data_IF_136907115242
#
_entry.id   IF_136907115242
#
_cell.length_a   1.000
_cell.length_b   1.000
_cell.length_c   1.000
_cell.angle_alpha   90.00
_cell.angle_beta   90.00
_cell.angle_gamma   90.00
#
_symmetry.space_group_name_H-M   'P 1'
#
loop_
_entity.id
_entity.type
_entity.pdbx_description
1 polymer ?
#
# COMPACT_ATOMS: atom_id res chain seq x y z
N UNK A 1 -16.29 2.39 14.37
CA UNK A 1 -15.12 1.48 14.92
C UNK A 1 -14.11 1.31 13.92
N UNK A 2 -14.11 1.65 13.03
CA UNK A 2 -12.90 1.40 11.73
C UNK A 2 -11.60 2.45 12.39
N UNK A 3 -12.02 3.71 12.74
CA UNK A 3 -10.52 4.73 13.68
C UNK A 3 -9.91 3.80 14.94
N UNK A 4 -11.24 2.76 15.63
CA UNK A 4 -10.15 2.03 16.44
C UNK A 4 -9.33 1.07 16.26
N UNK A 5 -9.76 0.10 15.37
CA UNK A 5 -8.75 -0.53 14.78
C UNK A 5 -7.59 -0.50 13.84
N UNK A 6 -7.63 1.07 13.27
CA UNK A 6 -6.66 1.62 12.49
C UNK A 6 -5.43 1.91 13.49
N UNK A 7 -5.79 3.00 14.61
CA UNK A 7 -5.47 3.27 15.89
C UNK A 7 -4.56 2.36 16.38
N UNK A 8 -5.10 1.07 16.87
CA UNK A 8 -4.81 -0.22 17.61
C UNK A 8 -3.70 -1.38 16.41
N UNK A 9 -3.09 -0.88 15.40
CA UNK A 9 -2.60 -1.84 14.18
C UNK A 9 -1.42 -0.01 14.51
N UNK A 10 -1.81 0.74 14.00
CA UNK A 10 -0.38 1.83 14.79
C UNK A 10 0.48 1.83 16.14
N UNK A 11 -0.50 1.40 17.16
CA UNK A 11 0.09 1.10 18.41
C UNK A 11 0.86 -0.08 18.50
N UNK A 12 0.01 -1.10 17.76
CA UNK A 12 1.12 -2.43 17.84
C UNK A 12 1.90 -2.48 16.70
N UNK A 13 2.17 -1.62 15.88
CA UNK A 13 3.48 -2.00 14.97
C UNK A 13 4.40 -0.94 15.91
N UNK A 14 3.94 0.04 16.64
CA UNK A 14 4.88 1.39 17.18
C UNK A 14 5.78 0.34 18.74
N UNK A 15 4.92 -0.61 19.02
CA UNK A 15 4.88 -1.01 20.52
C UNK A 15 5.96 -2.35 19.58
N UNK A 16 5.38 -2.98 18.74
CA UNK A 16 6.25 -4.42 17.99
C UNK A 16 7.72 -3.46 17.89
N UNK A 17 8.09 -2.62 17.24
CA UNK A 17 9.17 -2.08 17.06
C UNK A 17 10.02 -1.69 18.15
N UNK A 18 9.54 -1.05 19.13
CA UNK A 18 10.31 -0.67 20.40
C UNK A 18 10.57 -1.98 20.75
N UNK A 19 9.91 -3.18 21.44
CA UNK A 19 10.15 -4.30 22.03
C UNK A 19 11.56 -4.83 21.17
N UNK A 20 11.32 -4.64 20.14
CA UNK A 20 11.94 -5.83 18.58
C UNK A 20 13.82 -4.42 19.16
N UNK A 21 13.55 -3.41 18.62
CA UNK A 21 15.12 -2.40 19.11
C UNK A 21 15.01 -2.49 20.53
N UNK A 22 14.55 -2.37 21.45
CA UNK A 22 15.21 -2.95 22.98
C UNK A 22 15.67 -4.45 22.89
N UNK A 23 15.07 -5.29 22.56
CA UNK A 23 15.86 -6.59 22.75
C UNK A 23 17.20 -7.11 21.66
N UNK A 24 17.14 -5.98 20.30
CA UNK A 24 18.23 -5.95 20.15
C UNK A 24 19.38 -5.20 20.90
N UNK A 25 19.12 -4.06 21.14
CA UNK A 25 20.39 -3.59 22.46
C UNK A 25 20.13 -4.06 23.05
N UNK A 26 19.85 -5.02 24.16
CA UNK A 26 20.30 -6.47 24.50
C UNK A 26 21.39 -7.62 24.55
N UNK A 27 20.78 -7.93 23.32
CA UNK A 27 21.69 -9.00 22.60
C UNK A 27 22.95 -8.34 21.79
N UNK A 28 22.64 -7.06 21.46
CA UNK A 28 23.73 -6.45 20.51
C UNK A 28 24.21 -7.18 19.54
N UNK A 29 23.76 -7.47 18.60
CA UNK A 29 23.80 -8.36 17.78
C UNK A 29 25.05 -7.85 16.46
N UNK A 30 24.90 -6.22 16.79
CA UNK A 30 25.84 -5.10 16.33
C UNK A 30 27.04 -4.73 16.39
N UNK A 31 27.43 -5.42 17.59
CA UNK A 31 28.49 -5.50 18.56
C UNK A 31 28.81 -3.89 18.71
N UNK A 32 28.08 -3.14 18.72
CA UNK A 32 28.15 -1.60 19.29
C UNK A 32 28.92 -1.28 20.52
N UNK A 33 30.07 -0.51 19.60
CA UNK A 33 31.14 0.28 20.64
C UNK A 33 32.53 -0.91 20.62
N UNK A 34 32.16 -2.10 20.32
CA UNK A 34 33.50 -2.95 19.87
C UNK A 34 34.25 -2.42 18.71
N UNK A 35 35.71 -3.21 18.33
CA UNK A 35 36.05 -2.37 17.29
C UNK A 35 36.32 -4.16 16.84
N UNK A 36 36.35 -4.01 15.76
CA UNK A 36 36.15 -4.94 15.03
C UNK A 36 37.62 -4.95 13.96
N UNK A 37 38.45 -6.35 14.16
CA UNK A 37 39.74 -6.18 13.76
C UNK A 37 39.82 -6.51 11.86
N UNK A 38 40.41 -6.07 11.26
CA UNK A 38 40.78 -5.97 9.85
C UNK A 38 42.26 -6.27 8.98
N UNK A 39 42.21 -6.60 8.29
CA UNK A 39 43.50 -6.70 7.87
C UNK A 39 43.56 -5.65 5.96
N UNK A 40 44.60 -4.27 6.24
CA UNK A 40 44.37 -3.70 5.20
C UNK A 40 45.33 -4.05 4.27
N UNK A 41 45.82 -3.87 3.29
CA UNK A 41 46.85 -3.91 2.12
C UNK A 41 46.68 -2.97 1.23
N UNK A 42 47.80 -2.02 1.15
CA UNK A 42 48.12 -0.99 0.05
C UNK A 42 49.15 -0.68 -0.27
N UNK A 43 49.30 -0.25 -1.22
CA UNK A 43 50.75 -0.02 -2.56
C UNK A 43 51.01 1.60 -2.33
N UNK A 44 50.73 2.07 -1.43
CA UNK A 44 50.60 3.16 -1.15
C UNK A 44 51.14 3.83 0.42
N UNK A 45 52.38 4.31 1.25
CA UNK A 45 52.55 4.38 2.48
C UNK A 45 50.81 5.10 3.11
N UNK A 46 50.34 5.13 4.60
CA UNK A 46 49.45 5.28 4.60
C UNK A 46 49.61 6.94 5.28
N UNK A 47 50.82 7.26 5.34
CA UNK A 47 51.62 8.63 6.06
C UNK A 47 51.39 9.73 4.74
N UNK A 48 51.71 8.92 3.16
CA UNK A 48 52.35 9.87 2.09
C UNK A 48 50.66 10.49 1.54
N UNK A 49 49.46 10.27 1.73
CA UNK A 49 48.35 11.06 1.50
C UNK A 49 47.46 11.41 2.27
N UNK A 50 46.25 12.30 1.82
CA UNK A 50 45.22 12.16 3.45
C UNK A 50 44.49 11.29 3.04
N UNK A 51 44.37 10.52 1.50
CA UNK A 51 43.14 9.53 0.93
C UNK A 51 43.87 8.53 0.71
N UNK A 52 43.88 7.31 1.19
CA UNK A 52 45.11 6.12 0.74
C UNK A 52 44.00 5.15 0.31
N UNK A 53 43.93 4.50 -1.14
CA UNK A 53 42.60 3.42 -1.62
C UNK A 53 43.48 2.49 -0.98
N UNK A 54 42.69 1.31 -0.45
CA UNK A 54 43.41 -0.12 0.79
C UNK A 54 42.00 -1.13 0.19
N UNK A 55 42.85 -2.44 0.22
CA UNK A 55 42.20 -3.56 -0.11
C UNK A 55 41.48 -3.90 1.27
N UNK A 56 40.33 -4.06 2.01
CA UNK A 56 40.19 -4.29 3.29
C UNK A 56 39.88 -5.84 3.40
N UNK A 57 40.57 -6.98 3.61
CA UNK A 57 40.57 -8.34 3.85
C UNK A 57 39.62 -8.35 5.18
N UNK A 58 39.15 -9.23 5.27
CA UNK A 58 37.88 -10.00 5.87
C UNK A 58 38.22 -11.42 6.34
N UNK A 59 38.61 -11.92 7.32
CA UNK A 59 38.72 -13.24 7.82
C UNK A 59 36.94 -13.76 8.61
N UNK A 60 36.32 -14.66 7.60
CA UNK A 60 35.14 -14.84 7.15
C UNK A 60 34.90 -15.89 8.71
N UNK A 61 35.80 -16.46 9.23
CA UNK A 61 35.73 -17.12 10.77
C UNK A 61 35.79 -16.04 12.11
N UNK A 62 36.76 -15.72 11.72
CA UNK A 62 36.54 -14.28 12.62
C UNK A 62 35.26 -13.42 12.55
N UNK A 63 34.75 -12.81 11.21
CA UNK A 63 33.37 -12.35 11.22
C UNK A 63 32.17 -13.03 11.73
N UNK A 64 32.32 -14.51 11.25
CA UNK A 64 31.12 -15.50 11.92
C UNK A 64 31.36 -15.63 13.41
N UNK A 65 31.98 -15.37 14.29
CA UNK A 65 32.66 -15.42 15.58
C UNK A 65 31.89 -14.00 16.26
N UNK A 66 32.52 -12.99 15.17
CA UNK A 66 32.38 -11.96 16.05
C UNK A 66 30.62 -11.47 16.11
N UNK A 67 29.95 -12.05 15.04
CA UNK A 67 28.92 -11.54 14.96
C UNK A 67 27.56 -12.46 15.35
N UNK A 68 28.44 -13.88 15.43
CA UNK A 68 27.35 -15.05 16.15
C UNK A 68 26.54 -15.41 14.21
N UNK A 69 27.01 -15.30 13.55
CA UNK A 69 26.22 -15.20 12.19
C UNK A 69 27.33 -16.64 11.14
N UNK A 70 26.75 -17.99 12.29
CA UNK A 70 27.07 -19.20 12.19
C UNK A 70 25.88 -19.65 10.75
N UNK A 71 26.45 -20.93 10.80
CA UNK A 71 25.70 -21.64 8.97
C UNK A 71 24.40 -21.87 9.53
N UNK A 72 24.16 -21.57 10.75
CA UNK A 72 22.47 -21.60 10.97
C UNK A 72 21.36 -20.46 10.74
N UNK A 73 22.37 -19.38 10.47
CA UNK A 73 21.45 -18.15 10.92
C UNK A 73 21.36 -17.79 9.33
N UNK A 74 21.72 -18.06 8.25
CA UNK A 74 21.22 -18.26 7.10
C UNK A 74 21.55 -17.25 6.21
N UNK A 75 22.36 -16.16 7.27
CA UNK A 75 23.34 -15.07 6.79
C UNK A 75 24.59 -15.91 5.31
N UNK A 76 24.51 -14.68 4.53
CA UNK A 76 25.87 -14.50 3.53
C UNK A 76 26.95 -14.45 4.41
N UNK A 77 28.26 -15.56 3.75
CA UNK A 77 29.40 -14.97 4.17
C UNK A 77 29.99 -13.80 3.56
N UNK A 78 30.58 -13.11 4.25
CA UNK A 78 31.50 -11.92 4.04
C UNK A 78 32.40 -11.99 2.72
N UNK A 79 32.94 -10.83 1.72
CA UNK A 79 33.09 -11.26 0.62
C UNK A 79 35.36 -11.14 1.20
N UNK A 80 36.41 -11.99 1.04
CA UNK A 80 37.57 -12.17 1.60
C UNK A 80 37.89 -10.79 1.22
N UNK A 81 38.06 -9.86 0.41
CA UNK A 81 38.48 -8.16 -0.10
C UNK A 81 37.31 -7.63 -0.10
N UNK A 82 37.36 -6.47 0.08
CA UNK A 82 36.50 -5.67 0.07
C UNK A 82 37.27 -3.86 -0.37
N UNK A 83 36.86 -3.41 -1.67
CA UNK A 83 37.65 -2.14 -1.70
C UNK A 83 37.31 -0.97 -0.56
N UNK A 84 38.24 0.19 0.18
CA UNK A 84 38.05 0.71 0.74
C UNK A 84 38.97 2.00 0.10
N UNK A 85 38.92 3.33 0.92
CA UNK A 85 39.52 4.03 1.24
C UNK A 85 39.92 4.44 2.59
N UNK A 86 41.41 4.48 3.12
CA UNK A 86 41.68 5.26 4.56
C UNK A 86 41.55 6.73 4.00
N UNK A 87 41.16 7.41 5.13
CA UNK A 87 41.09 8.56 5.22
C UNK A 87 41.70 9.20 6.41
N UNK A 88 42.79 9.84 6.54
CA UNK A 88 42.97 10.30 7.65
C UNK A 88 42.67 11.86 8.05
N UNK A 89 42.54 12.51 9.07
CA UNK A 89 42.15 13.93 9.54
C UNK A 89 42.21 14.24 10.66
N UNK A 90 42.26 15.30 11.11
CA UNK A 90 42.72 15.84 12.24
C UNK A 90 42.12 15.12 13.28
N UNK A 91 40.83 14.69 13.08
CA UNK A 91 40.28 13.79 14.41
C UNK A 91 41.12 12.35 14.37
N UNK A 92 41.93 11.60 13.50
CA UNK A 92 42.04 10.43 13.69
C UNK A 92 42.11 9.76 12.60
N UNK A 93 42.40 8.50 12.12
CA UNK A 93 42.21 7.51 10.74
C UNK A 93 40.69 7.16 10.55
N UNK A 94 39.80 7.53 9.44
CA UNK A 94 38.33 6.41 9.28
C UNK A 94 38.62 5.80 7.88
N UNK A 95 38.25 4.58 8.15
CA UNK A 95 37.75 3.55 6.59
C UNK A 95 36.64 3.46 6.30
N UNK A 96 36.74 3.84 4.73
CA UNK A 96 35.10 3.77 4.40
C UNK A 96 35.42 3.23 3.19
N UNK A 97 34.46 1.96 3.10
CA UNK A 97 34.22 0.93 2.20
C UNK A 97 33.64 1.73 0.77
N UNK A 98 33.73 0.98 -0.14
CA UNK A 98 33.07 1.42 -1.48
C UNK A 98 31.98 1.65 -1.25
N UNK A 99 30.94 2.42 -2.45
CA UNK A 99 30.02 2.47 -2.12
C UNK A 99 29.01 0.77 -3.06
N UNK A 100 29.33 0.62 -3.69
CA UNK A 100 28.98 -0.59 -4.62
C UNK A 100 29.46 -1.57 -3.66
N UNK A 101 30.28 -1.93 -2.89
CA UNK A 101 30.30 -3.06 -1.86
C UNK A 101 29.36 -3.80 -1.40
N UNK A 102 28.76 -5.02 -1.78
CA UNK A 102 28.02 -6.35 -1.69
C UNK A 102 28.31 -6.61 -0.11
N UNK A 103 27.83 -6.00 1.08
CA UNK A 103 28.19 -6.30 2.22
C UNK A 103 27.32 -7.26 2.82
N UNK A 104 27.88 -8.26 3.65
CA UNK A 104 26.85 -8.99 4.45
C UNK A 104 25.92 -8.72 5.34
N UNK A 105 24.91 -9.26 6.26
CA UNK A 105 24.26 -8.41 7.38
C UNK A 105 25.49 -9.39 8.27
N UNK A 106 25.52 -8.74 9.67
CA UNK A 106 24.86 -7.09 9.79
C UNK A 106 25.38 -6.09 9.57
N UNK A 107 26.55 -6.21 9.08
CA UNK A 107 27.30 -4.84 7.89
C UNK A 107 26.34 -3.85 7.08
N UNK A 108 25.58 -4.50 6.30
CA UNK A 108 24.18 -3.91 5.32
C UNK A 108 23.39 -3.20 6.03
N UNK A 109 23.00 -3.22 7.48
CA UNK A 109 22.47 -3.02 8.06
C UNK A 109 23.19 -1.63 9.13
N UNK A 110 24.65 -1.75 9.27
CA UNK A 110 25.46 -0.90 9.91
C UNK A 110 25.47 0.32 8.74
N UNK A 111 25.78 -0.44 7.53
CA UNK A 111 25.73 0.72 6.12
C UNK A 111 24.66 1.45 6.47
N UNK A 112 23.32 1.04 6.29
CA UNK A 112 21.95 1.94 5.69
C UNK A 112 21.58 2.98 6.80
N UNK A 113 21.97 2.59 8.13
CA UNK A 113 21.63 3.12 9.34
C UNK A 113 22.25 4.47 9.53
N UNK A 114 23.85 4.37 9.30
CA UNK A 114 24.91 5.44 9.42
C UNK A 114 25.17 6.42 8.31
N UNK A 115 24.36 5.45 7.10
CA UNK A 115 24.85 7.05 5.82
C UNK A 115 23.78 6.12 4.94
N UNK A 116 22.34 6.49 5.25
CA UNK A 116 21.37 6.38 4.39
C UNK A 116 21.46 6.83 2.96
N UNK A 117 22.36 8.37 3.00
CA UNK A 117 21.94 9.51 1.75
C UNK A 117 23.46 9.18 0.89
N UNK A 118 24.56 8.60 1.50
CA UNK A 118 25.64 8.49 0.46
C UNK A 118 26.08 7.39 1.05
N UNK A 119 25.70 6.00 1.54
CA UNK A 119 25.92 5.02 0.81
C UNK A 119 27.19 3.63 1.70
N UNK A 120 27.75 4.82 1.90
CA UNK A 120 29.53 4.65 2.20
C UNK A 120 29.63 4.28 3.73
N UNK A 121 29.48 2.30 3.89
CA UNK A 121 29.99 2.46 5.43
C UNK A 121 31.40 2.98 5.70
N UNK A 122 30.81 3.33 7.18
CA UNK A 122 31.98 4.39 7.92
C UNK A 122 32.60 3.65 9.16
N UNK A 123 34.08 3.48 9.44
CA UNK A 123 34.13 2.90 10.69
C UNK A 123 35.64 3.81 11.32
N UNK A 124 35.71 3.82 12.32
CA UNK A 124 36.85 4.71 12.92
C UNK A 124 37.60 3.86 13.08
N UNK A 125 39.01 4.23 13.32
CA UNK A 125 40.42 3.45 13.17
C UNK A 125 40.91 3.82 14.69
N UNK A 126 40.81 2.98 15.76
CA UNK A 126 40.89 2.55 17.06
C UNK A 126 42.46 2.31 16.93
N UNK A 127 42.72 1.60 16.20
CA UNK A 127 44.25 1.36 16.34
C UNK A 127 44.85 0.71 14.96
N UNK A 128 46.01 0.72 14.82
CA UNK A 128 46.74 0.55 13.58
C UNK A 128 48.28 0.04 13.48
N UNK A 129 48.06 -0.95 13.17
CA UNK A 129 49.60 -1.80 13.50
C UNK A 129 50.01 -1.90 12.13
N UNK A 130 51.01 -1.13 11.40
CA UNK A 130 51.52 -1.69 10.81
C UNK A 130 52.56 -3.03 10.56
N UNK A 131 52.31 -4.21 9.59
CA UNK A 131 52.57 -5.64 10.02
C UNK A 131 53.98 -5.89 8.54
N UNK A 132 53.70 -4.84 7.72
CA UNK A 132 54.26 -4.79 6.35
C UNK A 132 54.95 -3.44 6.09
N UNK A 133 55.48 -3.45 4.76
CA UNK A 133 55.53 -2.50 4.11
C UNK A 133 53.82 -1.98 2.79
N UNK A 134 53.39 -3.16 3.30
CA UNK A 134 51.81 -2.89 2.49
C UNK A 134 51.29 -3.39 2.60
N UNK A 135 51.13 -4.13 4.24
CA UNK A 135 49.99 -4.23 5.04
C UNK A 135 50.07 -3.58 6.43
N UNK A 136 48.77 -3.48 7.10
CA UNK A 136 48.45 -3.32 8.61
C UNK A 136 47.05 -3.92 8.94
N UNK A 137 47.86 -4.49 10.44
CA UNK A 137 46.11 -4.77 11.08
C UNK A 137 45.72 -3.92 11.85
N UNK A 138 44.29 -3.41 11.33
CA UNK A 138 43.62 -2.29 11.93
C UNK A 138 42.63 -2.76 12.89
N UNK A 139 42.19 -2.33 14.00
CA UNK A 139 40.88 -2.11 14.81
C UNK A 139 39.74 -1.07 14.29
N UNK A 140 38.65 -1.49 14.33
CA UNK A 140 37.87 -0.22 13.26
C UNK A 140 36.85 -0.53 14.17
N UNK A 141 35.91 0.37 14.68
CA UNK A 141 34.49 1.20 15.53
C UNK A 141 33.88 1.30 14.50
N UNK A 142 32.69 0.71 14.28
CA UNK A 142 31.49 1.33 13.79
C UNK A 142 30.82 2.34 14.34
N UNK A 143 30.03 2.80 13.82
CA UNK A 143 28.90 3.80 14.71
C UNK A 143 28.02 3.19 14.76
N UNK A 144 27.62 3.34 16.26
CA UNK A 144 26.26 2.78 16.91
C UNK A 144 24.59 2.56 16.07
N UNK A 145 24.43 1.04 16.22
CA UNK A 145 23.16 0.97 15.68
C UNK A 145 22.33 1.05 16.18
N UNK A 146 21.18 2.06 16.34
CA UNK A 146 19.79 2.05 17.28
C UNK A 146 18.49 2.11 16.38
N UNK A 147 17.60 2.20 16.98
CA UNK A 147 16.10 1.91 16.26
C UNK A 147 15.82 1.36 15.11
N UNK A 148 16.39 0.53 14.31
CA UNK A 148 16.25 -0.03 13.15
C UNK A 148 14.98 0.01 12.61
N UNK A 149 14.28 -0.84 13.31
CA UNK A 149 12.72 -1.50 13.42
C UNK A 149 11.65 -0.15 13.41
N UNK A 150 11.89 0.82 14.41
CA UNK A 150 11.16 2.07 14.30
C UNK A 150 11.10 2.95 13.21
N UNK A 151 12.70 3.19 12.70
CA UNK A 151 12.90 3.77 11.83
C UNK A 151 12.31 3.60 10.52
N UNK A 152 12.08 1.75 10.19
CA UNK A 152 11.48 1.41 9.49
C UNK A 152 10.28 1.51 9.08
N UNK A 153 9.53 1.43 10.56
CA UNK A 153 8.21 1.88 10.75
C UNK A 153 7.56 3.04 10.36
N UNK A 154 8.66 4.16 11.00
CA UNK A 154 8.04 5.29 10.54
C UNK A 154 8.95 6.02 8.93
N UNK A 155 8.95 5.63 8.11
CA UNK A 155 9.77 5.57 6.71
C UNK A 155 8.81 4.96 5.81
N UNK A 156 8.35 3.40 6.45
CA UNK A 156 6.98 3.36 5.83
C UNK A 156 5.78 3.74 6.11
N UNK A 157 5.54 4.75 6.96
CA UNK A 157 4.24 5.20 6.94
C UNK A 157 4.33 6.80 6.56
N UNK A 158 5.42 7.17 5.77
CA UNK A 158 5.55 8.20 4.90
C UNK A 158 5.62 7.75 3.78
N UNK A 159 5.99 6.53 3.58
CA UNK A 159 5.81 6.22 2.16
C UNK A 159 4.68 6.09 1.24
N UNK A 160 3.81 5.23 2.33
CA UNK A 160 2.42 4.89 2.24
C UNK A 160 1.27 6.24 2.38
N UNK A 161 1.74 7.25 3.31
CA UNK A 161 1.43 8.84 3.02
C UNK A 161 1.76 9.34 1.40
N UNK A 162 2.07 9.57 1.11
CA UNK A 162 2.64 9.66 -0.30
C UNK A 162 1.71 9.15 -1.30
N UNK A 163 2.02 8.14 -1.57
CA UNK A 163 1.31 6.85 -1.97
C UNK A 163 -0.31 7.24 -2.02
N UNK A 164 -1.21 7.51 -1.26
CA UNK A 164 -2.27 7.60 -0.46
C UNK A 164 -2.64 9.30 -1.27
N UNK A 165 -1.70 10.06 -1.37
CA UNK A 165 -2.02 11.31 -1.81
C UNK A 165 -1.74 11.38 -3.39
N UNK A 166 -0.98 10.78 -3.92
CA UNK A 166 -1.07 10.29 -5.15
C UNK A 166 -1.99 9.61 -5.79
N UNK A 167 -2.50 8.49 -5.30
CA UNK A 167 -3.31 7.88 -5.84
C UNK A 167 -4.69 9.04 -5.78
N UNK A 168 -5.48 9.68 -4.64
CA UNK A 168 -5.89 10.80 -3.87
C UNK A 168 -6.11 12.24 -5.29
N UNK A 169 -5.03 12.27 -5.74
CA UNK A 169 -5.21 13.65 -6.85
C UNK A 169 -5.00 12.81 -8.15
N UNK A 170 -4.55 11.99 -8.33
CA UNK A 170 -4.97 10.74 -9.60
C UNK A 170 -6.09 10.58 -9.89
N UNK A 171 -7.18 9.73 -9.22
CA UNK A 171 -8.12 9.80 -8.75
C UNK A 171 -9.52 10.92 -8.98
N UNK A 172 -8.95 12.34 -8.39
CA UNK A 172 -10.41 13.13 -8.33
C UNK A 172 -9.87 13.74 -9.86
N UNK A 173 -8.78 13.88 -10.41
CA UNK A 173 -8.49 14.03 -12.10
C UNK A 173 -9.20 13.30 -13.06
N UNK A 174 -8.90 11.93 -12.63
CA UNK A 174 -10.40 10.82 -13.59
C UNK A 174 -11.77 11.33 -13.31
N UNK A 175 -11.91 11.38 -11.91
CA UNK A 175 -13.46 11.48 -11.76
C UNK A 175 -14.18 12.59 -12.67
N UNK A 176 -13.24 13.61 -12.19
CA UNK A 176 -13.44 15.23 -12.80
C UNK A 176 -14.24 15.11 -14.28
N UNK A 177 -12.69 14.36 -14.87
CA UNK A 177 -12.57 14.33 -16.78
C UNK A 177 -14.20 13.35 -17.07
N UNK A 178 -14.57 11.97 -16.29
CA UNK A 178 -15.47 11.73 -16.35
C UNK A 178 -16.69 12.33 -15.93
N UNK A 179 -17.05 13.08 -15.24
CA UNK A 179 -18.26 13.68 -15.20
C UNK A 179 -18.47 14.87 -15.72
N UNK A 180 -17.38 15.03 -16.00
CA UNK A 180 -17.40 16.32 -17.44
C UNK A 180 -18.04 16.00 -18.24
N UNK A 181 -17.45 14.86 -19.27
CA UNK A 181 -17.97 13.93 -20.09
C UNK A 181 -19.34 13.15 -19.97
N UNK A 182 -19.87 12.95 -19.26
CA UNK A 182 -21.17 12.85 -18.79
C UNK A 182 -21.92 13.56 -18.25
N UNK A 183 -21.64 14.61 -18.05
CA UNK A 183 -22.69 16.04 -17.89
C UNK A 183 -22.94 16.62 -19.61
N UNK A 184 -21.93 16.49 -20.21
CA UNK A 184 -22.13 16.63 -21.91
C UNK A 184 -23.09 15.85 -22.66
N UNK A 185 -22.81 14.16 -22.19
CA UNK A 185 -23.45 13.29 -22.52
C UNK A 185 -24.95 13.29 -22.02
N UNK A 186 -25.48 13.67 -20.76
CA UNK A 186 -26.48 14.08 -20.11
C UNK A 186 -27.53 14.97 -21.29
N UNK A 187 -26.56 16.52 -21.45
CA UNK A 187 -27.11 17.55 -22.38
C UNK A 187 -27.61 17.25 -23.52
N UNK A 188 -26.94 16.16 -23.94
CA UNK A 188 -26.66 15.44 -25.48
C UNK A 188 -28.41 14.22 -25.89
N UNK A 189 -28.82 13.97 -24.56
CA UNK A 189 -29.88 13.32 -24.51
C UNK A 189 -29.36 11.79 -24.54
N UNK A 190 -27.61 11.13 -24.85
CA UNK A 190 -27.67 10.12 -24.94
C UNK A 190 -27.58 9.68 -23.31
N UNK A 191 -27.56 9.45 -22.23
CA UNK A 191 -27.46 9.10 -21.36
C UNK A 191 -29.20 8.29 -21.33
N UNK A 192 -30.12 9.54 -21.59
CA UNK A 192 -31.87 9.17 -21.04
C UNK A 192 -31.95 8.08 -22.05
N UNK A 193 -31.15 8.04 -23.33
CA UNK A 193 -31.49 7.12 -24.61
C UNK A 193 -31.10 5.74 -24.19
N UNK A 194 -29.86 5.46 -23.38
CA UNK A 194 -29.10 4.32 -22.93
C UNK A 194 -30.20 3.89 -21.74
N UNK A 195 -30.56 4.72 -20.80
CA UNK A 195 -31.87 4.28 -19.90
C UNK A 195 -32.72 4.00 -20.41
N UNK A 196 -33.15 4.45 -21.07
CA UNK A 196 -34.51 4.03 -21.98
C UNK A 196 -34.72 2.39 -22.86
N UNK A 197 -32.86 2.08 -23.40
CA UNK A 197 -32.92 0.73 -24.03
C UNK A 197 -32.73 -0.13 -22.23
N UNK A 198 -31.64 0.37 -21.53
CA UNK A 198 -31.67 -0.79 -20.45
C UNK A 198 -32.83 -0.90 -19.45
N UNK A 199 -33.66 0.09 -19.19
CA UNK A 199 -34.71 0.09 -18.38
C UNK A 199 -35.25 -1.04 -18.52
N UNK A 200 -35.90 -1.82 -19.32
CA UNK A 200 -36.53 -3.22 -19.28
C UNK A 200 -35.93 -4.05 -18.11
N UNK A 201 -34.33 -4.09 -18.61
CA UNK A 201 -33.51 -5.04 -17.78
C UNK A 201 -33.75 -4.63 -16.18
N UNK A 202 -33.48 -3.48 -15.90
CA UNK A 202 -32.81 -3.22 -14.76
C UNK A 202 -33.74 -2.98 -13.66
N UNK A 203 -35.21 -1.93 -14.14
CA UNK A 203 -36.06 -1.82 -13.33
C UNK A 203 -36.46 -2.89 -12.49
N UNK A 204 -37.13 -4.09 -13.10
CA UNK A 204 -37.43 -5.00 -12.21
C UNK A 204 -35.86 -5.32 -11.36
N UNK A 205 -34.52 -5.26 -11.09
CA UNK A 205 -34.07 -5.30 -9.74
C UNK A 205 -33.60 -4.39 -9.24
N UNK A 206 -34.22 -2.98 -9.22
CA UNK A 206 -34.32 -1.55 -8.45
C UNK A 206 -35.83 -1.30 -8.43
N UNK A 207 -36.86 -2.02 -7.44
CA UNK A 207 -38.18 -1.95 -7.68
C UNK A 207 -38.36 -0.28 -6.83
N UNK A 208 -37.76 -0.05 -5.78
CA UNK A 208 -37.65 0.93 -4.96
C UNK A 208 -36.97 2.71 -5.40
N UNK A 209 -36.47 2.24 -6.47
CA UNK A 209 -36.06 3.36 -7.63
C UNK A 209 -37.16 4.23 -8.58
N UNK A 210 -37.76 5.54 -8.04
CA UNK A 210 -38.67 6.23 -8.79
C UNK A 210 -38.71 5.79 -10.13
N UNK A 211 -39.98 6.42 -11.02
CA UNK A 211 -39.84 6.17 -11.90
C UNK A 211 -38.91 8.06 -12.74
N UNK A 212 -37.94 7.78 -13.19
CA UNK A 212 -37.27 9.75 -13.54
C UNK A 212 -36.13 9.72 -12.20
N UNK A 213 -36.36 9.15 -11.36
CA UNK A 213 -34.74 9.42 -10.37
C UNK A 213 -33.50 9.42 -11.10
N UNK A 214 -32.88 10.31 -10.96
CA UNK A 214 -31.37 10.33 -11.49
C UNK A 214 -30.42 8.98 -11.11
N UNK A 215 -31.09 8.17 -9.79
CA UNK A 215 -30.41 6.87 -9.24
C UNK A 215 -29.97 6.02 -10.36
N UNK A 216 -31.24 5.65 -11.50
CA UNK A 216 -31.58 4.41 -12.23
C UNK A 216 -30.37 5.10 -13.20
N UNK A 217 -30.01 5.90 -13.67
CA UNK A 217 -29.15 6.33 -14.75
C UNK A 217 -27.53 6.00 -14.25
N UNK A 218 -27.65 6.78 -12.82
CA UNK A 218 -25.92 6.63 -12.46
C UNK A 218 -25.58 4.70 -12.24
N UNK A 219 -26.48 4.21 -11.83
CA UNK A 219 -26.33 2.64 -12.18
C UNK A 219 -26.46 1.86 -13.39
N UNK A 220 -27.51 2.51 -14.82
CA UNK A 220 -26.70 1.53 -16.23
C UNK A 220 -25.62 2.33 -15.89
N UNK A 221 -24.78 3.59 -15.86
CA UNK A 221 -23.65 4.11 -16.12
C UNK A 221 -22.23 3.38 -16.26
N UNK A 222 -22.88 3.18 -14.65
CA UNK A 222 -21.83 2.38 -13.45
C UNK A 222 -21.86 0.97 -14.18
N UNK A 223 -22.65 0.19 -14.31
CA UNK A 223 -23.06 -1.03 -15.26
C UNK A 223 -22.34 -0.96 -16.67
N UNK A 224 -22.35 -0.15 -17.22
CA UNK A 224 -22.35 0.31 -18.94
C UNK A 224 -20.30 0.20 -18.64
N UNK A 225 -20.06 0.89 -17.73
CA UNK A 225 -18.22 1.33 -17.84
C UNK A 225 -18.00 -0.06 -17.38
N UNK A 226 -18.44 -1.13 -16.25
CA UNK A 226 -18.10 -2.22 -16.64
C UNK A 226 -18.15 -3.20 -17.05
N UNK A 227 -19.13 -3.27 -17.93
CA UNK A 227 -19.47 -4.24 -19.72
C UNK A 227 -18.22 -3.44 -20.77
N UNK A 228 -17.78 -2.67 -20.71
CA UNK A 228 -17.10 -1.97 -21.57
C UNK A 228 -15.65 -2.13 -21.32
N UNK A 229 -15.34 -2.72 -20.14
CA UNK A 229 -14.38 -3.02 -19.54
C UNK A 229 -13.32 -1.78 -19.03
N UNK A 230 -14.38 -0.49 -18.66
CA UNK A 230 -14.10 0.82 -18.78
C UNK A 230 -13.83 1.02 -16.77
N UNK A 231 -13.25 -0.27 -16.27
CA UNK A 231 -13.13 -0.26 -14.89
C UNK A 231 -12.61 0.69 -14.20
N UNK A 232 -11.75 1.75 -14.56
CA UNK A 232 -11.14 2.99 -14.15
C UNK A 232 -12.19 4.05 -13.64
N UNK A 233 -13.19 4.19 -14.29
CA UNK A 233 -13.86 4.87 -14.46
C UNK A 233 -15.71 4.44 -13.61
N UNK A 234 -15.59 3.18 -13.73
CA UNK A 234 -16.43 2.40 -13.27
C UNK A 234 -17.11 2.43 -11.66
N UNK A 235 -15.86 2.50 -10.72
CA UNK A 235 -15.86 2.92 -9.37
C UNK A 235 -16.49 3.76 -8.86
N UNK A 236 -16.01 5.32 -9.38
CA UNK A 236 -16.76 6.19 -9.52
C UNK A 236 -17.88 6.96 -9.92
N UNK A 237 -18.19 6.22 -10.67
CA UNK A 237 -20.14 5.98 -10.86
C UNK A 237 -20.64 5.38 -9.89
N UNK A 238 -20.45 4.17 -9.51
CA UNK A 238 -20.70 3.31 -8.64
C UNK A 238 -20.68 4.06 -6.86
N UNK A 239 -19.90 4.79 -6.80
CA UNK A 239 -19.86 5.80 -5.67
C UNK A 239 -21.10 6.86 -5.85
N UNK A 240 -21.22 7.20 -6.90
CA UNK A 240 -22.14 8.79 -7.62
C UNK A 240 -23.83 7.82 -7.18
N UNK A 241 -23.66 6.32 -7.69
CA UNK A 241 -24.60 5.83 -7.51
C UNK A 241 -25.65 5.24 -6.14
N UNK A 242 -24.32 4.66 -5.18
CA UNK A 242 -24.62 4.55 -4.33
C UNK A 242 -25.38 6.01 -3.44
N UNK A 243 -24.52 7.47 -3.76
CA UNK A 243 -24.97 8.38 -3.17
C UNK A 243 -26.60 8.88 -3.54
N UNK A 244 -26.88 8.40 -4.43
CA UNK A 244 -28.13 8.99 -5.24
C UNK A 244 -29.41 7.53 -4.77
N UNK A 245 -28.69 6.57 -4.48
CA UNK A 245 -29.74 5.67 -3.75
C UNK A 245 -29.72 5.87 -1.98
N UNK A 246 -28.62 6.49 -1.34
CA UNK A 246 -28.54 7.07 -0.10
C UNK A 246 -29.65 8.23 -0.03
N UNK A 247 -29.83 9.12 -0.40
CA UNK A 247 -31.41 10.01 -0.89
C UNK A 247 -32.13 9.61 -0.61
N UNK A 248 -32.59 8.37 -1.04
CA UNK A 248 -33.85 7.52 -0.84
C UNK A 248 -33.92 6.93 0.15
N UNK A 249 -32.85 6.45 0.66
CA UNK A 249 -32.61 5.72 1.78
C UNK A 249 -33.61 6.35 2.98
N UNK A 250 -34.41 5.62 3.50
CA UNK A 250 -35.16 5.78 4.83
C UNK A 250 -34.40 5.45 6.37
N UNK A 251 -33.11 5.04 6.11
CA UNK A 251 -32.27 4.76 7.53
C UNK A 251 -31.14 4.70 6.75
N UNK A 252 -30.74 6.04 6.92
CA UNK A 252 -28.99 6.28 6.92
C UNK A 252 -27.63 5.18 7.15
N UNK A 253 -28.53 4.39 8.15
CA UNK A 253 -26.99 3.69 8.48
C UNK A 253 -27.43 2.06 8.39
N UNK A 254 -28.13 2.24 7.53
CA UNK A 254 -28.85 1.00 6.85
C UNK A 254 -28.93 0.55 5.67
N UNK A 255 -28.05 -0.36 4.90
CA UNK A 255 -28.31 -0.33 3.32
C UNK A 255 -29.02 -0.96 3.04
N UNK A 256 -30.19 -0.23 1.82
CA UNK A 256 -31.72 -0.77 1.34
C UNK A 256 -31.33 -2.42 0.95
N UNK A 257 -32.07 -3.08 -0.24
CA UNK A 257 -31.99 -4.18 -0.92
C UNK A 257 -31.54 -3.26 -2.63
N UNK A 258 -31.27 -1.97 -2.30
CA UNK A 258 -31.18 -1.46 -4.04
C UNK A 258 -29.79 -1.22 -3.88
N UNK A 259 -29.18 -1.03 -3.10
CA UNK A 259 -27.92 -0.63 -2.49
C UNK A 259 -26.97 -1.94 -2.48
N UNK A 260 -27.68 -3.30 -1.43
CA UNK A 260 -27.09 -4.42 -1.66
C UNK A 260 -27.29 -5.45 -3.14
N UNK A 261 -28.35 -4.83 -4.14
CA UNK A 261 -28.23 -5.14 -5.97
C UNK A 261 -26.66 -4.68 -6.42
N UNK A 262 -27.34 -3.32 -5.76
CA UNK A 262 -26.10 -2.01 -7.35
C UNK A 262 -24.43 -2.98 -6.78
N UNK A 263 -24.38 -3.22 -5.28
CA UNK A 263 -23.30 -3.80 -5.00
C UNK A 263 -22.77 -5.04 -5.12
N UNK A 264 -23.47 -6.73 -5.40
CA UNK A 264 -23.32 -7.31 -5.80
C UNK A 264 -23.06 -7.48 -7.31
N UNK A 265 -24.03 -6.77 -7.94
CA UNK A 265 -23.63 -6.93 -9.73
C UNK A 265 -22.22 -6.26 -9.69
N UNK A 266 -21.69 -5.16 -9.41
CA UNK A 266 -20.87 -4.77 -9.21
C UNK A 266 -19.42 -5.59 -8.69
N UNK A 267 -20.00 -6.23 -7.36
CA UNK A 267 -19.15 -7.48 -7.02
C UNK A 267 -18.53 -8.47 -8.82
N UNK A 268 -19.33 -8.65 -9.28
CA UNK A 268 -19.97 -9.64 -10.28
C UNK A 268 -19.12 -9.01 -11.44
N UNK A 269 -19.33 -7.90 -11.93
CA UNK A 269 -18.30 -7.72 -12.66
C UNK A 269 -18.65 -8.37 -13.64
N UNK A 270 -19.41 -7.80 -14.63
CA UNK A 270 -19.66 -8.32 -16.06
C UNK A 270 -19.13 -7.73 -17.13
N UNK A 271 -18.82 -8.26 -18.06
CA UNK A 271 -17.46 -7.40 -18.89
C UNK A 271 -17.82 -8.27 -20.30
N UNK A 272 -18.43 -7.56 -21.11
CA UNK A 272 -18.21 -7.23 -22.53
C UNK A 272 -16.96 -7.45 -23.35
N UNK A 273 -16.25 -6.39 -22.99
CA UNK A 273 -14.88 -6.51 -23.31
C UNK A 273 -13.78 -6.63 -22.31
N UNK A 274 -12.77 -7.34 -22.63
CA UNK A 274 -12.03 -7.43 -21.62
C UNK A 274 -11.46 -6.63 -20.81
N UNK A 275 -11.00 -6.50 -20.24
CA UNK A 275 -10.32 -4.92 -19.01
C UNK A 275 -9.18 -4.18 -19.95
N UNK A 276 -9.12 -3.24 -19.99
CA UNK A 276 -8.04 -2.16 -20.79
C UNK A 276 -6.56 -2.61 -20.51
N UNK A 277 -6.59 -2.82 -18.86
CA UNK A 277 -5.04 -3.18 -18.58
C UNK A 277 -4.93 -4.50 -18.99
N UNK A 278 -5.73 -5.83 -19.08
CA UNK A 278 -5.09 -7.42 -19.71
C UNK A 278 -4.76 -7.24 -21.26
N UNK A 279 -5.31 -6.09 -22.03
CA UNK A 279 -5.51 -5.52 -23.36
C UNK A 279 -3.69 -5.01 -23.54
N UNK A 280 -3.41 -4.04 -22.76
CA UNK A 280 -2.15 -3.71 -22.33
C UNK A 280 -1.25 -4.90 -22.22
N UNK A 281 -1.57 -5.44 -21.32
CA UNK A 281 -0.67 -6.73 -21.09
C UNK A 281 -0.33 -7.87 -21.48
N UNK A 282 -1.55 -8.59 -22.65
CA UNK A 282 -1.08 -9.51 -23.20
C UNK A 282 -1.67 -8.99 -24.56
N UNK A 283 -1.91 -7.89 -25.33
CA UNK A 283 -2.02 -7.62 -26.70
C UNK A 283 -2.73 -8.17 -27.20
N UNK A 284 -2.60 -8.92 -28.11
CA UNK A 284 -3.87 -9.82 -29.00
C UNK A 284 -4.27 -10.61 -28.22
N UNK A 285 -3.23 -11.38 -27.88
CA UNK A 285 -3.68 -12.77 -27.18
C UNK A 285 -4.80 -13.17 -26.22
N UNK A 286 -5.54 -11.78 -25.75
CA UNK A 286 -6.33 -11.67 -24.84
C UNK A 286 -7.71 -12.18 -25.67
N UNK A 287 -7.60 -12.09 -27.13
CA UNK A 287 -8.79 -12.59 -28.00
C UNK A 287 -9.29 -13.78 -28.08
N UNK A 288 -8.18 -14.88 -27.28
CA UNK A 288 -8.46 -16.45 -26.92
C UNK A 288 -9.15 -16.25 -25.58
N UNK A 289 -9.28 -15.29 -24.97
CA UNK A 289 -10.09 -15.07 -23.34
C UNK A 289 -11.06 -14.12 -23.30
N UNK A 290 -11.60 -13.80 -24.49
CA UNK A 290 -12.87 -12.85 -24.63
C UNK A 290 -14.13 -14.18 -24.52
N UNK A 291 -13.78 -15.04 -25.16
CA UNK A 291 -15.77 -15.76 -24.71
C UNK A 291 -15.48 -16.60 -23.27
N UNK A 292 -14.37 -16.90 -22.72
CA UNK A 292 -14.45 -17.13 -21.27
C UNK A 292 -14.62 -16.11 -20.48
N UNK A 293 -14.36 -15.08 -20.76
CA UNK A 293 -14.24 -13.82 -19.73
C UNK A 293 -15.71 -13.62 -19.63
N UNK A 294 -16.96 -13.60 -20.79
CA UNK A 294 -17.96 -13.46 -20.99
C UNK A 294 -18.87 -14.40 -20.07
N UNK A 295 -18.74 -15.55 -20.43
CA UNK A 295 -18.90 -16.88 -20.00
C UNK A 295 -19.27 -16.43 -18.31
N UNK A 296 -17.90 -16.49 -17.70
CA UNK A 296 -17.97 -16.50 -16.45
C UNK A 296 -18.44 -15.45 -15.66
N UNK A 297 -17.78 -14.25 -16.43
CA UNK A 297 -18.51 -12.87 -15.63
C UNK A 297 -20.64 -12.62 -16.10
N UNK A 298 -20.71 -13.29 -17.08
CA UNK A 298 -22.16 -13.79 -17.20
C UNK A 298 -22.92 -14.75 -16.27
N UNK A 299 -22.23 -15.74 -15.74
CA UNK A 299 -22.61 -16.64 -14.43
C UNK A 299 -22.73 -16.23 -13.38
N UNK A 300 -21.36 -15.28 -12.97
CA UNK A 300 -21.26 -14.63 -12.00
C UNK A 300 -22.13 -13.51 -11.77
N UNK A 301 -22.28 -12.84 -12.38
CA UNK A 301 -24.01 -11.69 -12.35
C UNK A 301 -25.21 -12.71 -12.06
N UNK A 302 -25.51 -13.44 -12.74
CA UNK A 302 -26.65 -14.16 -12.56
C UNK A 302 -26.75 -14.73 -11.13
N UNK A 303 -25.46 -15.13 -10.55
CA UNK A 303 -25.74 -15.92 -8.91
C UNK A 303 -25.38 -14.64 -8.34
N UNK A 304 -24.98 -13.74 -8.67
CA UNK A 304 -25.11 -12.12 -7.79
C UNK A 304 -26.21 -11.71 -7.85
N UNK A 305 -27.47 -11.50 -8.94
CA UNK A 305 -28.46 -11.33 -8.80
C UNK A 305 -29.36 -12.36 -8.07
N UNK A 306 -29.20 -13.81 -8.18
CA UNK A 306 -29.74 -14.42 -7.75
C UNK A 306 -29.80 -14.90 -5.87
N UNK A 307 -28.33 -14.75 -6.16
CA UNK A 307 -28.20 -14.47 -4.22
C UNK A 307 -28.83 -13.27 -3.84
N UNK A 308 -28.67 -11.97 -4.00
CA UNK A 308 -29.50 -11.05 -3.64
C UNK A 308 -30.75 -11.27 -3.79
N UNK A 309 -31.23 -11.34 -4.62
CA UNK A 309 -33.50 -11.76 -4.45
C UNK A 309 -33.38 -12.57 -3.62
N UNK A 310 -32.52 -13.70 -3.32
CA UNK A 310 -33.22 -15.29 -2.48
C UNK A 310 -32.67 -14.59 -1.08
N UNK A 311 -31.86 -14.04 -1.11
CA UNK A 311 -31.28 -13.49 0.41
C UNK A 311 -32.21 -12.34 1.17
N UNK A 312 -32.57 -11.29 -0.07
CA UNK A 312 -33.71 -10.21 0.84
C UNK A 312 -35.00 -10.70 1.32
N UNK A 313 -35.17 -12.42 0.48
CA UNK A 313 -36.78 -12.74 0.69
C UNK A 313 -37.19 -13.80 2.32
N UNK A 314 -35.10 -13.91 3.02
CA UNK A 314 -35.04 -14.50 3.66
C UNK A 314 -35.90 -13.50 5.70
N UNK A 315 -36.67 -14.38 6.56
CA UNK A 315 -37.13 -13.63 7.79
C UNK A 315 -36.33 -12.46 8.29
N UNK A 316 -35.07 -12.87 8.30
CA UNK A 316 -34.03 -12.10 8.99
C UNK A 316 -33.34 -11.09 8.21
N UNK A 317 -33.32 -10.87 7.14
CA UNK A 317 -33.10 -9.90 5.95
C UNK A 317 -34.31 -8.66 5.81
N UNK A 318 -35.98 -9.27 5.85
CA UNK A 318 -37.12 -8.69 5.92
C UNK A 318 -37.23 -7.78 6.91
N UNK A 319 -36.69 -8.54 7.64
CA UNK A 319 -36.92 -7.48 9.44
C UNK A 319 -35.61 -6.09 9.66
N UNK A 320 -34.43 -6.46 8.96
CA UNK A 320 -33.88 -5.20 8.98
C UNK A 320 -34.08 -4.14 7.49
N UNK A 321 -34.65 -4.60 6.85
CA UNK A 321 -34.97 -3.41 5.43
C UNK A 321 -35.31 -2.25 5.61
N UNK A 322 -34.58 -1.23 5.27
CA UNK A 322 -34.99 0.19 5.61
C UNK A 322 -36.63 0.43 4.84
N UNK A 323 -36.82 -0.10 4.12
CA UNK A 323 -37.73 0.64 2.82
C UNK A 323 -39.02 0.20 3.86
N UNK A 324 -38.88 -1.53 4.42
CA UNK A 324 -40.32 -2.32 4.98
C UNK A 324 -39.75 -1.42 6.35
N UNK A 325 -39.50 -1.41 6.85
CA UNK A 325 -39.58 -0.23 8.32
C UNK A 325 -40.49 0.63 7.99
N UNK A 326 -40.15 1.59 7.14
CA UNK A 326 -40.42 2.67 6.84
C UNK A 326 -42.00 2.92 6.30
N UNK A 327 -42.04 1.85 5.82
CA UNK A 327 -43.59 1.15 5.00
C UNK A 327 -44.66 1.09 6.33
N UNK A 328 -43.91 0.10 7.21
CA UNK A 328 -44.66 -0.26 8.47
C UNK A 328 -45.09 1.12 9.52
N UNK A 329 -44.52 1.72 9.29
CA UNK A 329 -44.10 3.46 9.71
C UNK A 329 -45.36 4.03 10.40
N UNK A 330 -46.24 4.15 8.47
CA UNK A 330 -46.76 5.74 7.91
C UNK A 330 -48.10 5.16 9.36
N UNK A 331 -47.99 5.54 10.23
CA UNK A 331 -49.22 6.47 10.97
C UNK A 331 -48.93 8.12 10.26
N UNK A 332 -50.44 8.97 10.34
CA UNK A 332 -49.99 10.10 9.89
C UNK A 332 -49.64 11.29 10.41
N UNK A 333 -48.30 11.85 9.91
CA UNK A 333 -47.64 13.04 9.85
C UNK A 333 -47.11 12.90 11.11
N UNK A 334 -45.94 12.55 11.58
CA UNK A 334 -44.65 13.76 12.31
C UNK A 334 -44.17 14.42 11.54
N UNK A 335 -44.14 15.68 11.10
CA UNK A 335 -43.06 16.51 10.87
C UNK A 335 -41.62 16.26 11.78
N UNK A 336 -40.28 15.69 10.80
CA UNK A 336 -39.44 15.53 12.16
C UNK A 336 -39.06 17.25 12.87
N UNK A 337 -38.58 17.10 13.79
CA UNK A 337 -37.72 18.71 14.62
C UNK A 337 -36.66 19.03 13.90
N UNK A 338 -37.50 19.94 13.59
CA UNK A 338 -36.22 21.36 13.16
C UNK A 338 -35.26 21.29 13.72
N UNK A 339 -33.68 20.86 12.94
CA UNK A 339 -32.53 20.93 14.00
C UNK A 339 -32.12 22.54 14.56
N UNK A 340 -32.67 22.46 15.38
CA UNK A 340 -32.07 23.83 16.41
C UNK A 340 -30.87 23.60 16.29
N UNK A 341 -29.96 25.05 15.63
CA UNK A 341 -28.94 25.19 15.86
C UNK A 341 -28.40 25.77 17.09
N UNK A 342 -28.44 25.06 17.84
CA UNK A 342 -27.26 25.46 19.40
C UNK A 342 -26.78 24.36 20.41
N UNK A 343 -25.59 24.02 20.14
CA UNK A 343 -24.43 23.79 20.86
C UNK A 343 -23.57 24.02 20.67
N UNK A 344 -22.76 25.41 21.16
CA UNK A 344 -22.21 26.04 22.32
C UNK A 344 -20.90 25.12 22.54
N UNK A 345 -20.26 26.17 22.29
CA UNK A 345 -18.72 25.93 22.40
C UNK A 345 -18.20 25.20 23.98
N UNK A 346 -17.50 24.48 24.51
CA UNK A 346 -16.24 24.10 25.20
C UNK A 346 -15.71 23.14 25.38
#
# INVERSE_FOLDING_TARGET
>A
MLNYVWAGLIIFSLLFAAIYDAQELITDSYRNGESFELTLEYDESPDANRRVPVQVNVDADYYSAFYDTGPSSGTAAPAGSYEGVLITTQDGRQLRFAQDAAVPEPWATIREITSERDNDMRGRVTSFTQTSDSTASVAVRFATVRFVKMNAIAGAAFSMAETAVTLAIGLIGVIALWMGLLQIGQKAGLIDSLVRFTQPVLRPLFPEIPEGHPALGMIVLNLTANVLGLGNAATPLGIKAMEELQELNPDPDSATNSMVMLLAMNTASVQLVPPVMLVALMGLQINKLIFAIIIVTGISLIVAITSAKLLQRLPRYQATDPNRLAGAGAGPHETPPSADSTRTED
#
